data_IF_877374028842
#
_entry.id   IF_877374028842
#
_cell.length_a   1.000
_cell.length_b   1.000
_cell.length_c   1.000
_cell.angle_alpha   90.00
_cell.angle_beta   90.00
_cell.angle_gamma   90.00
#
_symmetry.space_group_name_H-M   'P 1'
#
loop_
_entity.id
_entity.type
_entity.pdbx_description
1 polymer ?
#
# COMPACT_ATOMS: atom_id res chain seq x y z
N UNK A 1 -14.89 14.06 1.43
CA UNK A 1 -13.79 14.00 1.91
C UNK A 1 -12.57 14.90 1.99
N UNK A 2 -12.03 15.28 3.01
CA UNK A 2 -10.48 16.17 2.56
C UNK A 2 -9.56 15.64 2.29
N UNK A 3 -8.30 16.49 1.52
CA UNK A 3 -6.90 15.79 1.30
C UNK A 3 -6.25 16.28 2.77
N UNK A 4 -5.52 15.02 2.83
CA UNK A 4 -4.59 15.13 4.04
C UNK A 4 -3.88 16.22 4.30
N UNK A 5 -3.33 16.06 3.10
CA UNK A 5 -2.00 17.09 3.33
C UNK A 5 -2.22 19.15 2.61
N UNK A 6 -3.37 18.98 2.37
CA UNK A 6 -3.72 20.10 2.05
C UNK A 6 -5.41 20.85 2.10
N UNK A 7 -6.12 19.95 2.38
CA UNK A 7 -7.20 20.17 2.71
C UNK A 7 -8.39 20.54 1.72
N UNK A 8 -7.73 20.41 0.48
CA UNK A 8 -8.32 20.33 -0.65
C UNK A 8 -9.30 19.44 -1.13
N UNK A 9 -10.64 19.38 -1.71
CA UNK A 9 -11.22 17.64 -1.91
C UNK A 9 -10.75 16.20 -2.71
N UNK A 10 -10.62 15.64 -1.68
CA UNK A 10 -10.12 14.40 -2.00
C UNK A 10 -10.76 13.96 -3.28
N UNK A 11 -9.96 12.65 -4.20
CA UNK A 11 -10.48 12.46 -5.13
C UNK A 11 -9.84 10.86 -4.89
N UNK A 12 -9.38 10.29 -3.93
CA UNK A 12 -9.34 8.84 -4.04
C UNK A 12 -8.71 8.98 -2.15
N UNK A 13 -8.74 7.61 -1.83
CA UNK A 13 -8.43 6.96 -0.76
C UNK A 13 -7.17 5.88 -0.77
N UNK A 14 -5.65 6.10 0.16
CA UNK A 14 -5.14 5.69 0.18
C UNK A 14 -5.19 4.31 0.71
N UNK A 15 -4.73 3.51 -0.06
CA UNK A 15 -5.00 1.80 0.04
C UNK A 15 -4.25 1.18 1.10
N UNK A 16 -3.19 1.65 1.85
CA UNK A 16 -2.86 1.56 3.12
C UNK A 16 -3.19 2.26 4.22
N UNK A 17 -3.44 3.54 4.48
CA UNK A 17 -3.69 3.96 6.06
C UNK A 17 -5.29 4.73 5.83
N UNK A 18 -5.83 4.46 4.44
CA UNK A 18 -7.93 5.39 4.54
C UNK A 18 -7.70 6.74 4.43
N UNK A 19 -6.27 7.43 4.85
CA UNK A 19 -5.88 9.12 4.00
C UNK A 19 -6.91 8.66 2.63
N UNK A 20 -7.63 10.22 2.80
CA UNK A 20 -8.07 11.00 1.72
C UNK A 20 -6.69 11.67 0.63
N UNK A 21 -7.01 11.70 -0.47
CA UNK A 21 -5.73 12.22 -1.55
C UNK A 21 -6.35 13.15 -2.41
N UNK A 22 -6.29 13.97 -2.82
CA UNK A 22 -6.17 14.83 -3.86
C UNK A 22 -5.60 14.72 -4.80
N UNK A 23 -5.46 14.86 -6.22
CA UNK A 23 -4.66 14.59 -7.67
C UNK A 23 -3.54 15.05 -7.44
N UNK A 24 -2.76 16.10 -6.76
CA UNK A 24 -1.74 16.53 -6.66
C UNK A 24 -0.73 15.27 -5.81
N UNK A 25 -1.19 15.47 -4.68
CA UNK A 25 -0.51 14.26 -3.40
C UNK A 25 -1.05 12.78 -3.76
N UNK A 26 -1.69 12.15 -4.68
CA UNK A 26 -2.26 10.94 -5.13
C UNK A 26 -1.14 10.01 -5.25
N UNK A 27 -0.23 9.19 -4.90
CA UNK A 27 1.02 8.56 -5.61
C UNK A 27 0.14 7.22 -5.99
N UNK A 28 1.12 6.45 -6.78
CA UNK A 28 0.09 4.86 -7.51
C UNK A 28 1.32 4.19 -7.34
N UNK A 29 1.15 2.73 -6.83
CA UNK A 29 2.34 1.44 -6.73
C UNK A 29 1.51 0.16 -6.40
N UNK A 30 2.26 -0.67 -6.45
CA UNK A 30 1.76 -2.26 -6.09
C UNK A 30 1.69 -2.07 -5.17
N UNK A 31 0.28 -2.97 -5.37
CA UNK A 31 -0.37 -3.43 -4.32
C UNK A 31 -0.44 -4.73 -4.10
N UNK A 32 0.29 -5.81 -3.21
CA UNK A 32 -0.21 -6.98 -3.28
C UNK A 32 -1.79 -7.93 -2.50
N UNK A 33 -2.20 -8.29 -3.74
CA UNK A 33 -3.73 -9.13 -2.91
C UNK A 33 -3.54 -10.42 -2.29
N UNK A 34 -2.60 -11.10 -3.09
CA UNK A 34 -2.09 -12.60 -2.66
C UNK A 34 -1.13 -12.71 -3.14
N UNK A 35 -0.02 -13.60 -1.84
CA UNK A 35 0.98 -14.27 -2.08
C UNK A 35 1.07 -15.31 -2.05
N UNK A 36 1.18 -16.42 -3.30
CA UNK A 36 1.62 -17.78 -3.17
C UNK A 36 2.88 -18.55 -3.52
N UNK A 37 3.20 -19.49 -3.11
CA UNK A 37 4.35 -20.46 -3.87
C UNK A 37 3.88 -21.39 -5.05
N UNK A 38 4.98 -21.52 -6.39
CA UNK A 38 4.39 -22.32 -6.92
C UNK A 38 5.24 -23.59 -7.05
N UNK A 39 4.45 -24.77 -6.60
CA UNK A 39 5.63 -25.95 -6.54
C UNK A 39 5.89 -26.08 -8.19
N UNK A 40 5.35 -25.65 -9.41
CA UNK A 40 5.78 -26.15 -10.29
C UNK A 40 6.96 -25.29 -10.75
N UNK A 41 7.13 -23.86 -10.26
CA UNK A 41 8.09 -23.06 -11.33
C UNK A 41 9.26 -22.85 -9.86
N UNK A 42 8.59 -23.39 -8.49
CA UNK A 42 9.54 -23.46 -7.49
C UNK A 42 9.85 -21.76 -7.02
N UNK A 43 9.12 -21.34 -7.09
CA UNK A 43 9.14 -19.98 -6.61
C UNK A 43 7.56 -19.14 -6.20
N UNK A 44 8.29 -17.79 -5.55
CA UNK A 44 7.03 -16.91 -4.98
C UNK A 44 6.46 -16.48 -6.24
N UNK A 45 5.33 -16.16 -6.08
CA UNK A 45 4.12 -15.35 -7.14
C UNK A 45 3.39 -14.72 -6.58
N UNK A 46 3.10 -13.71 -7.19
CA UNK A 46 2.10 -12.79 -6.41
C UNK A 46 0.71 -11.98 -7.57
N UNK A 47 -0.59 -11.94 -6.94
CA UNK A 47 -1.58 -11.10 -7.73
C UNK A 47 -1.27 -9.56 -7.25
N UNK A 48 -0.90 -8.54 -8.26
CA UNK A 48 -0.54 -7.33 -8.14
C UNK A 48 -1.55 -6.51 -8.94
N UNK A 49 -2.27 -5.10 -7.78
CA UNK A 49 -2.50 -4.39 -8.38
C UNK A 49 -1.15 -3.63 -8.17
N UNK A 50 -0.74 -2.76 -9.79
CA UNK A 50 0.40 -2.10 -10.34
C UNK A 50 0.07 -0.59 -9.97
N UNK A 51 -1.02 0.05 -9.74
CA UNK A 51 -1.32 1.16 -9.35
C UNK A 51 -2.69 1.22 -8.78
N UNK A 52 -2.30 1.12 -7.54
CA UNK A 52 -3.04 1.39 -6.70
C UNK A 52 -2.87 2.19 -5.37
N UNK A 53 -3.99 3.66 -5.56
CA UNK A 53 -3.40 4.70 -5.28
C UNK A 53 -3.27 4.72 -3.85
N UNK A 54 -1.61 5.66 -3.51
CA UNK A 54 -1.16 5.81 -2.21
C UNK A 54 -1.31 7.13 -1.36
N UNK A 55 -0.56 7.50 -0.75
CA UNK A 55 -0.74 8.93 -0.04
C UNK A 55 0.60 9.44 -0.34
N UNK A 56 1.35 8.38 -0.58
CA UNK A 56 3.26 8.84 -0.75
C UNK A 56 3.74 8.88 0.88
N UNK A 57 3.22 8.87 1.44
CA UNK A 57 3.72 8.53 3.47
C UNK A 57 4.04 7.36 3.60
N UNK A 58 3.20 6.52 3.44
CA UNK A 58 2.78 4.87 3.61
C UNK A 58 4.18 4.44 2.90
N UNK A 59 4.64 3.95 3.63
CA UNK A 59 6.28 3.27 3.83
C UNK A 59 6.29 1.72 4.42
N UNK A 60 6.04 0.62 3.93
CA UNK A 60 5.97 -0.30 4.53
C UNK A 60 7.95 -0.65 4.94
N UNK A 61 7.77 -1.08 6.17
CA UNK A 61 9.63 -1.40 6.51
C UNK A 61 10.29 -2.12 5.30
N UNK A 62 11.36 -1.94 5.49
CA UNK A 62 12.20 -2.91 4.07
C UNK A 62 12.80 -4.07 4.97
N UNK A 63 12.66 -4.12 6.68
CA UNK A 63 13.23 -5.13 7.50
C UNK A 63 11.46 -5.51 8.38
N UNK A 64 11.44 -6.71 8.51
CA UNK A 64 10.54 -7.32 9.71
C UNK A 64 11.16 -6.87 10.90
N UNK A 65 9.59 -6.38 11.85
CA UNK A 65 10.17 -5.80 13.01
C UNK A 65 9.55 -6.94 14.16
N UNK A 66 11.15 -6.95 14.93
CA UNK A 66 10.87 -7.94 16.35
C UNK A 66 9.83 -7.80 17.17
N UNK A 67 8.79 -8.81 17.82
CA UNK A 67 7.65 -8.56 18.48
C UNK A 67 7.98 -9.52 19.38
N UNK A 68 8.81 -9.43 20.58
CA UNK A 68 8.89 -10.33 21.87
C UNK A 68 8.18 -10.51 22.70
N UNK A 69 6.72 -9.17 22.50
CA UNK A 69 5.46 -9.44 23.15
C UNK A 69 4.39 -10.58 23.25
N UNK A 70 5.10 -11.51 21.69
CA UNK A 70 4.31 -12.15 21.39
C UNK A 70 4.66 -13.71 21.02
N UNK A 71 6.32 -13.86 21.70
CA UNK A 71 6.81 -15.11 21.43
C UNK A 71 6.61 -16.08 22.97
#
# INVERSE_FOLDING_TARGET
>A
MLCWFCAEGARAICRFCGRGVCAEHARFGPYLLEVTRSARRDRAEALVVEDAVQCGTCRPRPQPVAMPELD
#
